data_IF_440223181445
#
_entry.id   IF_440223181445
#
_cell.length_a   1.000
_cell.length_b   1.000
_cell.length_c   1.000
_cell.angle_alpha   90.00
_cell.angle_beta   90.00
_cell.angle_gamma   90.00
#
_symmetry.space_group_name_H-M   'P 1'
#
loop_
_entity.id
_entity.type
_entity.pdbx_description
1 polymer ?
#
# COMPACT_ATOMS: atom_id res chain seq x y z
N UNK A 1 63.28 1.38 24.38
CA UNK A 1 62.40 1.94 23.72
C UNK A 1 61.30 1.89 22.92
N UNK A 2 60.11 1.34 23.49
CA UNK A 2 59.11 1.14 22.38
C UNK A 2 58.38 1.41 22.24
N UNK A 3 58.15 2.63 21.18
CA UNK A 3 57.17 3.24 20.76
C UNK A 3 56.44 2.57 20.30
N UNK A 4 54.87 2.31 21.02
CA UNK A 4 53.52 1.69 20.70
C UNK A 4 52.62 2.82 19.88
N UNK A 5 52.53 2.26 18.59
CA UNK A 5 51.99 2.89 17.77
C UNK A 5 50.36 2.66 17.89
N UNK A 6 49.26 3.38 18.76
CA UNK A 6 47.98 3.28 18.35
C UNK A 6 47.45 3.63 17.15
N UNK A 7 47.22 2.72 16.28
CA UNK A 7 46.12 2.92 14.95
C UNK A 7 44.86 2.93 15.66
N UNK A 8 44.66 4.40 15.04
CA UNK A 8 42.87 4.60 15.46
C UNK A 8 42.39 4.52 14.11
N UNK A 9 41.51 3.98 14.25
CA UNK A 9 40.62 3.49 13.18
C UNK A 9 39.42 4.04 13.07
N UNK A 10 39.34 4.71 12.30
CA UNK A 10 38.26 5.93 11.98
C UNK A 10 36.96 5.00 11.55
N UNK A 11 35.76 4.84 12.40
CA UNK A 11 34.87 4.52 11.40
C UNK A 11 33.99 5.38 10.89
N UNK A 12 34.21 5.22 9.51
CA UNK A 12 33.06 5.80 8.42
C UNK A 12 31.55 5.26 8.80
N UNK A 13 31.32 6.54 9.55
CA UNK A 13 29.16 6.09 9.32
C UNK A 13 29.14 6.53 7.81
N UNK A 14 28.50 5.30 7.30
CA UNK A 14 27.91 5.32 6.20
C UNK A 14 26.34 5.88 6.38
N UNK A 15 26.06 6.96 6.03
CA UNK A 15 24.98 7.44 6.04
C UNK A 15 23.98 6.83 4.97
N UNK A 16 23.14 6.14 5.11
CA UNK A 16 22.09 5.20 4.75
C UNK A 16 21.38 6.48 4.14
N UNK A 17 21.44 7.08 3.01
CA UNK A 17 19.92 7.98 2.45
C UNK A 17 19.02 6.86 1.78
N UNK A 18 17.81 6.83 3.31
CA UNK A 18 16.55 6.43 2.55
C UNK A 18 16.43 7.17 1.51
N UNK A 19 16.57 6.94 0.21
CA UNK A 19 16.08 7.75 -1.00
C UNK A 19 14.44 7.07 -1.11
N UNK A 20 13.65 7.96 -1.32
CA UNK A 20 11.98 7.95 -1.44
C UNK A 20 12.06 7.02 -2.65
N UNK A 21 12.15 5.51 -2.13
CA UNK A 21 11.63 4.62 -3.41
C UNK A 21 10.19 4.79 -3.74
N UNK A 22 10.47 5.06 -5.47
CA UNK A 22 9.58 4.70 -6.37
C UNK A 22 8.80 3.75 -6.09
N UNK A 23 7.81 3.56 -6.62
CA UNK A 23 6.97 2.42 -6.79
C UNK A 23 7.64 1.32 -7.70
N UNK A 24 8.21 0.20 -7.06
CA UNK A 24 8.48 -0.72 -8.23
C UNK A 24 7.76 -2.21 -7.68
N UNK A 25 8.07 -3.40 -8.64
CA UNK A 25 7.34 -4.61 -8.30
C UNK A 25 8.67 -5.33 -9.76
N UNK A 26 8.73 -6.28 -8.49
CA UNK A 26 9.84 -7.44 -9.42
C UNK A 26 8.89 -8.44 -9.35
N UNK A 27 8.84 -9.69 -10.82
CA UNK A 27 8.77 -10.62 -11.03
C UNK A 27 9.34 -11.34 -11.15
N UNK A 28 9.32 -12.41 -10.73
CA UNK A 28 10.72 -13.75 -10.77
C UNK A 28 9.60 -14.74 -11.02
N UNK A 29 10.47 -15.96 -12.50
CA UNK A 29 9.87 -16.43 -13.28
C UNK A 29 9.72 -18.08 -12.22
N UNK A 30 10.19 -17.91 -10.75
CA UNK A 30 10.31 -18.92 -9.90
C UNK A 30 10.02 -18.82 -8.54
N UNK A 31 9.23 -19.65 -7.65
CA UNK A 31 9.08 -19.22 -6.75
C UNK A 31 10.30 -19.23 -5.71
N UNK A 32 10.09 -18.19 -4.70
CA UNK A 32 11.08 -17.91 -3.93
C UNK A 32 12.14 -17.20 -4.07
N UNK A 33 11.64 -15.88 -5.45
CA UNK A 33 12.63 -15.07 -5.96
C UNK A 33 13.68 -15.49 -6.74
N UNK A 34 13.62 -16.75 -7.45
CA UNK A 34 14.29 -16.96 -7.97
C UNK A 34 14.00 -17.44 -9.48
N UNK A 35 15.28 -17.77 -10.86
CA UNK A 35 15.22 -17.65 -11.86
C UNK A 35 15.17 -16.05 -12.29
N UNK A 36 14.75 -15.81 -13.53
CA UNK A 36 14.76 -14.76 -14.01
C UNK A 36 13.64 -13.70 -14.02
N UNK A 37 14.42 -12.39 -13.81
CA UNK A 37 13.32 -11.72 -13.16
C UNK A 37 12.95 -10.34 -14.42
N UNK A 38 11.91 -9.84 -13.88
CA UNK A 38 11.45 -8.46 -14.51
C UNK A 38 11.43 -7.27 -13.43
N UNK A 39 11.50 -6.23 -13.16
CA UNK A 39 11.32 -5.29 -12.50
C UNK A 39 10.41 -4.43 -13.69
N UNK A 40 9.02 -3.42 -12.78
CA UNK A 40 8.35 -3.03 -13.58
C UNK A 40 8.28 -1.93 -12.29
N UNK A 41 8.75 -0.43 -13.26
CA UNK A 41 8.49 0.78 -12.41
C UNK A 41 7.20 1.74 -12.69
N UNK A 42 6.76 1.27 -13.44
CA UNK A 42 5.38 1.95 -14.05
C UNK A 42 4.58 0.71 -14.45
N UNK A 43 3.47 1.79 -15.40
CA UNK A 43 2.20 0.81 -15.87
C UNK A 43 2.55 -0.07 -16.85
N UNK A 44 2.59 -1.30 -16.99
CA UNK A 44 2.27 -2.09 -17.88
C UNK A 44 1.30 -3.24 -18.12
N UNK A 45 0.57 -2.87 -19.46
CA UNK A 45 -0.26 -3.17 -20.08
C UNK A 45 -0.46 -4.74 -20.37
N UNK A 46 0.96 -5.07 -20.97
CA UNK A 46 1.14 -6.25 -21.47
C UNK A 46 2.37 -6.42 -20.84
N UNK A 47 2.73 -7.68 -20.23
CA UNK A 47 4.27 -7.94 -19.89
C UNK A 47 4.65 -8.96 -21.04
N UNK A 48 3.98 -9.45 -22.01
CA UNK A 48 4.47 -9.98 -22.83
C UNK A 48 5.75 -9.74 -23.60
N UNK A 49 5.96 -8.04 -23.72
CA UNK A 49 7.32 -7.65 -24.40
C UNK A 49 8.46 -7.58 -23.45
N UNK A 50 8.17 -7.85 -22.60
CA UNK A 50 9.07 -7.86 -21.22
C UNK A 50 9.26 -9.55 -20.73
N UNK A 51 8.92 -10.29 -21.80
CA UNK A 51 9.02 -11.55 -21.04
C UNK A 51 9.04 -12.71 -20.20
N UNK A 52 8.37 -11.69 -19.43
CA UNK A 52 7.57 -12.86 -18.29
C UNK A 52 6.30 -13.15 -17.65
N UNK A 53 5.36 -12.95 -19.10
CA UNK A 53 3.95 -13.41 -19.37
C UNK A 53 3.44 -14.04 -19.00
N UNK A 54 2.63 -14.74 -17.97
CA UNK A 54 2.61 -16.22 -17.97
C UNK A 54 3.09 -16.88 -17.11
N UNK A 55 4.83 -16.41 -16.29
CA UNK A 55 5.63 -17.30 -16.04
C UNK A 55 6.14 -16.41 -14.44
N UNK A 56 5.68 -15.84 -14.36
CA UNK A 56 5.66 -15.35 -12.96
C UNK A 56 5.20 -16.37 -11.45
N UNK A 57 6.25 -16.51 -10.68
CA UNK A 57 6.06 -17.23 -9.31
C UNK A 57 5.80 -16.75 -8.32
N UNK A 58 6.80 -16.05 -7.85
CA UNK A 58 6.72 -15.10 -6.91
C UNK A 58 7.11 -13.64 -7.37
N UNK A 59 6.92 -12.80 -6.53
CA UNK A 59 6.94 -11.79 -6.22
C UNK A 59 7.42 -10.54 -5.46
N UNK A 60 8.19 -9.58 -5.77
CA UNK A 60 8.45 -8.48 -4.21
C UNK A 60 8.00 -7.10 -5.14
N UNK A 61 7.32 -6.51 -4.23
CA UNK A 61 6.59 -4.91 -4.14
C UNK A 61 7.47 -4.18 -3.17
N UNK A 62 7.89 -3.00 -3.62
CA UNK A 62 8.99 -2.08 -3.18
C UNK A 62 8.05 -0.65 -3.29
N UNK A 63 6.99 -0.09 -2.21
CA UNK A 63 6.47 1.26 -2.28
C UNK A 63 5.63 1.39 -3.34
N UNK A 64 4.42 1.87 -2.57
CA UNK A 64 3.14 1.93 -3.37
C UNK A 64 2.46 0.91 -3.13
N UNK A 65 1.01 0.66 -3.66
CA UNK A 65 0.39 -0.72 -3.86
C UNK A 65 0.26 -0.99 -5.02
N UNK A 66 0.06 -2.26 -6.01
CA UNK A 66 0.40 -2.65 -7.13
C UNK A 66 -1.29 -3.39 -7.35
N UNK A 67 -1.38 -3.75 -8.51
CA UNK A 67 -2.48 -4.82 -8.92
C UNK A 67 -2.01 -5.10 -10.45
N UNK A 68 -1.90 -6.45 -9.98
CA UNK A 68 -1.80 -7.45 -10.91
C UNK A 68 -2.92 -8.40 -11.26
N UNK A 69 -3.01 -8.49 -12.73
CA UNK A 69 -3.86 -9.25 -13.27
C UNK A 69 -3.86 -10.26 -14.65
N UNK A 70 -4.89 -11.01 -14.94
CA UNK A 70 -4.51 -12.20 -15.87
C UNK A 70 -4.38 -12.05 -16.76
N UNK A 71 -5.38 -11.02 -17.46
CA UNK A 71 -5.24 -10.52 -18.44
C UNK A 71 -4.36 -9.46 -18.68
N UNK A 72 -4.16 -8.83 -20.09
CA UNK A 72 -3.61 -7.66 -21.19
C UNK A 72 -4.79 -6.11 -20.18
N UNK A 73 -4.35 -5.16 -20.12
CA UNK A 73 -5.30 -3.63 -20.24
C UNK A 73 -5.63 -4.17 -19.28
N UNK A 74 -5.31 -4.85 -18.17
CA UNK A 74 -5.82 -4.76 -16.42
C UNK A 74 -7.22 -5.65 -16.26
N UNK A 75 -7.58 -6.30 -17.53
CA UNK A 75 -8.93 -7.43 -17.20
C UNK A 75 -8.43 -8.83 -16.54
N UNK A 76 -9.35 -9.49 -16.42
CA UNK A 76 -9.71 -10.69 -15.33
C UNK A 76 -9.86 -10.65 -14.45
N UNK A 77 -9.00 -11.86 -13.50
CA UNK A 77 -8.86 -11.59 -12.40
C UNK A 77 -7.61 -10.78 -11.70
N UNK A 78 -7.99 -9.52 -10.87
CA UNK A 78 -7.12 -8.79 -10.77
C UNK A 78 -6.60 -8.98 -8.48
N UNK A 79 -6.00 -8.80 -8.43
CA UNK A 79 -5.51 -8.80 -7.01
C UNK A 79 -4.78 -7.65 -7.21
N UNK A 80 -5.09 -6.74 -5.59
CA UNK A 80 -4.16 -5.76 -5.21
C UNK A 80 -3.10 -6.19 -4.00
N UNK A 81 -1.89 -5.94 -4.76
CA UNK A 81 -0.63 -6.23 -3.68
C UNK A 81 -0.26 -5.13 -2.74
N UNK A 82 -0.04 -5.41 -1.90
CA UNK A 82 0.54 -4.33 -0.88
C UNK A 82 2.33 -4.41 -0.41
N UNK A 83 2.75 -3.53 -0.24
CA UNK A 83 4.11 -3.43 -0.13
C UNK A 83 4.15 -4.91 0.79
N UNK A 84 5.46 -5.71 -0.23
CA UNK A 84 5.92 -6.85 0.83
C UNK A 84 6.70 -7.96 -0.17
N UNK A 85 6.62 -8.98 0.23
CA UNK A 85 7.61 -10.49 -0.24
C UNK A 85 6.68 -11.43 -0.68
N UNK A 86 6.42 -11.75 -1.68
CA UNK A 86 5.55 -13.34 -1.83
C UNK A 86 6.38 -14.31 -2.47
N UNK A 87 7.13 -14.86 -1.76
CA UNK A 87 7.84 -16.13 -2.25
C UNK A 87 6.79 -17.37 -3.10
N UNK A 88 5.79 -17.32 -3.03
CA UNK A 88 4.67 -18.01 -3.72
C UNK A 88 3.49 -17.23 -3.78
N UNK A 89 2.89 -17.14 -5.41
CA UNK A 89 1.83 -16.42 -5.92
C UNK A 89 0.68 -17.24 -5.21
N UNK A 90 -0.79 -16.79 -5.04
CA UNK A 90 -1.49 -17.42 -4.98
C UNK A 90 -2.19 -18.46 -6.32
N UNK A 91 -2.77 -19.23 -5.99
CA UNK A 91 -3.34 -20.28 -7.71
C UNK A 91 -3.93 -18.81 -8.50
N UNK A 92 -4.43 -17.89 -8.04
CA UNK A 92 -4.77 -17.26 -9.29
C UNK A 92 -3.93 -16.16 -9.94
N UNK A 93 -2.98 -16.07 -9.59
CA UNK A 93 -1.95 -15.11 -10.00
C UNK A 93 -0.50 -15.94 -10.80
N UNK A 94 -0.52 -17.32 -10.15
CA UNK A 94 0.50 -17.69 -10.11
C UNK A 94 0.95 -18.83 -11.77
N UNK A 95 1.58 -18.13 -12.37
CA UNK A 95 1.72 -18.46 -13.81
C UNK A 95 0.62 -17.69 -14.92
N UNK A 96 0.36 -16.62 -14.20
CA UNK A 96 -1.12 -16.20 -14.79
C UNK A 96 -1.20 -14.07 -15.23
N UNK A 97 -0.43 -14.10 -14.69
CA UNK A 97 0.26 -12.44 -14.60
C UNK A 97 0.48 -11.68 -15.84
N UNK A 98 -0.42 -11.29 -16.32
CA UNK A 98 0.06 -10.93 -17.92
C UNK A 98 -0.15 -9.35 -18.04
N UNK A 99 -0.51 -8.46 -17.15
CA UNK A 99 -0.35 -7.10 -16.79
C UNK A 99 -0.75 -6.39 -15.43
N UNK A 100 0.31 -5.62 -15.05
CA UNK A 100 0.69 -4.60 -13.92
C UNK A 100 0.47 -3.09 -14.01
N UNK A 101 -0.18 -2.22 -13.22
CA UNK A 101 0.09 -0.98 -12.36
C UNK A 101 -0.06 -0.90 -11.06
N UNK A 102 0.96 0.33 -11.12
CA UNK A 102 0.86 1.09 -9.78
C UNK A 102 -0.78 1.88 -9.22
N UNK A 103 -0.76 1.46 -8.03
CA UNK A 103 -2.13 1.75 -7.56
C UNK A 103 -1.69 3.26 -6.95
N UNK A 104 -1.93 4.57 -7.74
CA UNK A 104 -1.49 5.74 -6.94
C UNK A 104 -2.99 5.96 -5.84
N UNK A 105 -2.62 6.28 -4.59
CA UNK A 105 -3.83 6.91 -3.51
C UNK A 105 -4.06 8.25 -4.08
N UNK A 106 -5.22 8.21 -4.48
CA UNK A 106 -6.00 9.47 -5.00
C UNK A 106 -6.24 9.95 -3.57
N UNK A 107 -6.23 11.74 -3.79
CA UNK A 107 -5.97 12.53 -2.40
C UNK A 107 -7.37 12.23 -1.81
N UNK A 108 -8.50 11.54 -2.17
CA UNK A 108 -9.57 11.19 -1.79
C UNK A 108 -9.62 9.56 -0.69
N UNK A 109 -8.44 8.94 -0.73
CA UNK A 109 -8.93 7.75 -0.10
C UNK A 109 -7.39 8.10 0.55
N UNK A 110 -6.71 9.35 1.28
CA UNK A 110 -5.94 10.05 1.96
C UNK A 110 -7.32 10.37 3.00
N UNK A 111 -7.38 10.79 2.61
CA UNK A 111 -9.04 11.30 3.40
C UNK A 111 -9.91 10.50 4.06
N UNK A 112 -10.07 9.65 3.38
CA UNK A 112 -10.67 8.64 4.39
C UNK A 112 -10.23 7.93 5.23
N UNK A 113 -8.72 7.14 5.24
CA UNK A 113 -8.02 7.02 5.77
C UNK A 113 -7.87 7.96 7.59
N UNK A 114 -7.41 9.21 7.19
CA UNK A 114 -7.30 10.09 8.23
C UNK A 114 -8.45 10.16 9.02
N UNK A 115 -9.98 9.90 8.05
CA UNK A 115 -11.12 10.11 8.99
C UNK A 115 -11.88 8.91 10.23
N UNK A 116 -10.59 7.62 9.93
CA UNK A 116 -11.00 6.38 10.54
C UNK A 116 -9.63 6.40 11.61
N UNK A 117 -8.58 6.54 11.49
CA UNK A 117 -7.83 7.00 12.63
C UNK A 117 -8.25 8.04 13.75
N UNK A 118 -8.71 9.64 12.93
CA UNK A 118 -9.29 10.59 13.84
C UNK A 118 -10.31 10.30 14.64
N UNK A 119 -11.22 8.95 14.53
CA UNK A 119 -12.41 8.82 15.17
C UNK A 119 -11.72 7.33 16.63
N UNK A 120 -10.37 6.93 16.50
CA UNK A 120 -9.99 6.11 17.30
C UNK A 120 -9.49 6.78 18.52
N UNK A 121 -8.81 8.06 18.39
CA UNK A 121 -8.43 9.17 18.82
C UNK A 121 -9.31 9.65 19.79
N UNK A 122 -11.02 9.68 19.86
CA UNK A 122 -11.91 10.89 20.16
C UNK A 122 -12.20 9.47 20.93
N UNK A 123 -12.02 9.22 22.55
CA UNK A 123 -12.56 8.77 23.84
C UNK A 123 -13.40 10.30 24.14
N UNK A 124 -14.93 10.16 24.54
CA UNK A 124 -15.60 11.43 24.84
C UNK A 124 -15.23 11.41 26.32
N UNK A 125 -14.25 12.35 26.80
CA UNK A 125 -14.48 13.05 28.00
C UNK A 125 -15.23 12.55 28.81
N UNK A 126 -16.10 11.92 29.99
CA UNK A 126 -17.46 12.44 30.44
C UNK A 126 -16.79 13.43 31.53
N UNK A 127 -16.67 14.63 31.35
CA UNK A 127 -16.81 15.55 31.52
C UNK A 127 -18.24 15.93 31.68
N UNK A 128 -18.68 16.04 33.25
CA UNK A 128 -20.11 16.02 33.56
C UNK A 128 -20.88 17.18 33.39
N UNK A 129 -21.94 17.35 33.16
CA UNK A 129 -22.21 18.57 32.78
C UNK A 129 -22.67 19.73 31.98
N UNK A 130 -23.40 19.70 31.56
CA UNK A 130 -24.25 20.40 30.43
C UNK A 130 -25.83 20.19 30.56
N UNK A 131 -26.81 19.64 31.39
CA UNK A 131 -28.02 19.92 31.48
C UNK A 131 -29.03 20.77 30.93
N UNK A 132 -28.64 21.15 29.47
CA UNK A 132 -29.51 21.91 28.75
C UNK A 132 -30.79 21.91 28.84
N UNK A 133 -31.57 22.59 29.56
CA UNK A 133 -32.86 22.92 29.87
C UNK A 133 -34.21 22.54 28.72
N UNK A 134 -34.46 22.01 28.49
CA UNK A 134 -35.30 21.58 27.52
C UNK A 134 -36.88 22.61 28.10
N UNK A 135 -36.76 23.58 28.14
CA UNK A 135 -37.52 25.00 27.85
C UNK A 135 -38.06 25.43 26.61
N UNK A 136 -38.82 25.12 26.01
CA UNK A 136 -39.81 26.00 24.93
C UNK A 136 -39.68 25.15 23.68
N UNK A 137 -40.54 24.12 23.92
CA UNK A 137 -41.52 23.62 22.72
C UNK A 137 -42.75 23.90 22.98
N UNK A 138 -43.21 24.83 21.84
CA UNK A 138 -44.54 25.49 21.67
C UNK A 138 -45.46 24.43 21.13
N UNK A 139 -46.23 24.31 22.63
CA UNK A 139 -47.51 23.71 22.05
C UNK A 139 -48.77 24.30 21.16
N UNK A 140 -48.63 23.99 19.96
CA UNK A 140 -49.77 24.78 19.36
C UNK A 140 -49.86 24.38 17.73
N UNK A 141 -50.36 24.08 17.21
CA UNK A 141 -51.99 24.04 17.05
C UNK A 141 -52.65 23.34 15.88
N UNK A 142 -53.60 22.33 16.35
CA UNK A 142 -54.20 21.94 15.75
C UNK A 142 -55.21 22.29 14.68
N UNK A 143 -55.43 22.05 13.52
CA UNK A 143 -56.36 22.33 12.68
C UNK A 143 -55.74 22.68 11.22
N UNK A 144 -56.69 21.14 10.28
CA UNK A 144 -56.64 21.47 8.99
C UNK A 144 -57.60 19.80 8.61
N UNK A 145 -58.40 19.56 9.10
CA UNK A 145 -59.34 18.98 7.96
C UNK A 145 -60.49 19.73 7.47
N UNK A 146 -60.98 19.44 6.36
CA UNK A 146 -61.96 18.63 5.71
C UNK A 146 -62.12 17.63 5.62
#
# INVERSE_FOLDING_TARGET
MNMNRIAMTAFAAAAICAGAQGAEMTLYKQPRFSGDQVTVTNIARDLAPLGITDQASSLVVRGGRWEACTQPDFNGDCRTLAPGEYPTLDPVLNHRIESVRHLQRTARSRERDDWRDNRRGYEPRDDGGWAYGDRDRPQGGDAWRP
#
